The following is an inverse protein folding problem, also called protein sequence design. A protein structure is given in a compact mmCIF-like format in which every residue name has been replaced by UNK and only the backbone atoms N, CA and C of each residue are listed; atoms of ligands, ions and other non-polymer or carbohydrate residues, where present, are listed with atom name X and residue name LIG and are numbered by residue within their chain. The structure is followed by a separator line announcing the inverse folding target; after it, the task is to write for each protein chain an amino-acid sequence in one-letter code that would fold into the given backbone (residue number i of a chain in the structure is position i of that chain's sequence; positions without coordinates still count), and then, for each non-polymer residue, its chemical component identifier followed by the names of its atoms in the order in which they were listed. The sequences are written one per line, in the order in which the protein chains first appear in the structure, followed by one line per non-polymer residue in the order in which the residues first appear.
data_IF_143180234349
#
_entry.id   IF_143180234349
#
_cell.length_a   1.000
_cell.length_b   1.000
_cell.length_c   1.000
_cell.angle_alpha   90.00
_cell.angle_beta   90.00
_cell.angle_gamma   90.00
#
_symmetry.space_group_name_H-M   'P 1'
#
loop_
_entity.id
_entity.type
_entity.pdbx_description
1 polymer ?
#
# COMPACT_ATOMS: atom_id res chain seq x y z
N UNK A 1 8.59 9.59 12.09
CA UNK A 1 7.05 9.74 12.72
C UNK A 1 7.04 10.78 10.91
N UNK A 2 6.13 10.50 10.17
CA UNK A 2 5.98 10.82 8.58
C UNK A 2 4.40 11.87 9.32
N UNK A 3 4.36 12.84 8.84
CA UNK A 3 2.92 13.24 9.26
C UNK A 3 2.51 13.94 7.66
N UNK A 4 1.48 13.18 7.25
CA UNK A 4 0.81 13.79 5.61
C UNK A 4 -0.32 13.61 5.30
N UNK A 5 -1.18 13.96 4.60
CA UNK A 5 -2.70 14.08 4.26
C UNK A 5 -2.77 13.35 3.06
N UNK A 6 -1.67 12.97 2.47
CA UNK A 6 -1.76 11.99 1.41
C UNK A 6 -0.42 10.63 1.28
N UNK A 7 -0.92 9.25 2.02
CA UNK A 7 -0.02 8.55 2.39
C UNK A 7 0.93 7.89 1.10
N UNK A 8 2.39 7.80 1.62
CA UNK A 8 3.11 8.05 0.41
C UNK A 8 3.00 6.23 -0.75
N UNK A 9 3.40 6.33 -1.97
CA UNK A 9 3.68 5.39 -2.39
C UNK A 9 4.45 4.38 -1.75
N UNK A 10 4.08 3.18 -1.66
CA UNK A 10 4.75 1.66 -0.69
C UNK A 10 4.78 0.90 -2.18
N UNK A 11 6.07 0.71 -2.49
CA UNK A 11 5.89 -0.89 -3.49
C UNK A 11 5.39 -1.99 -2.93
N UNK A 12 4.78 -2.72 -3.56
CA UNK A 12 4.14 -4.34 -3.49
C UNK A 12 5.28 -4.84 -2.51
N UNK A 13 7.10 -4.52 -3.59
CA UNK A 13 8.29 -5.25 -3.06
C UNK A 13 8.47 -5.27 -1.32
N UNK A 14 8.04 -4.37 -0.72
CA UNK A 14 8.79 -3.46 0.15
C UNK A 14 8.17 -4.38 1.94
N UNK A 15 8.05 -5.63 1.68
CA UNK A 15 7.77 -6.58 2.78
C UNK A 15 8.14 -6.30 4.16
N UNK A 16 8.76 -6.00 4.00
CA UNK A 16 10.00 -5.25 5.03
C UNK A 16 9.83 -3.79 5.57
N UNK A 17 8.84 -2.97 5.04
CA UNK A 17 8.73 -1.75 5.36
C UNK A 17 6.88 -2.09 5.73
N UNK A 18 6.01 -3.16 5.19
CA UNK A 18 4.48 -3.06 5.24
C UNK A 18 4.87 -3.88 7.18
N UNK A 19 5.52 -4.44 7.23
CA UNK A 19 5.37 -5.25 8.73
C UNK A 19 5.92 -4.18 9.79
N UNK A 20 6.39 -3.18 9.33
CA UNK A 20 7.01 -1.88 10.36
C UNK A 20 6.08 -0.87 10.32
N UNK A 21 5.31 -0.66 9.05
CA UNK A 21 4.41 0.42 8.79
C UNK A 21 3.08 0.58 9.72
N UNK A 22 2.98 1.65 10.72
CA UNK A 22 1.83 2.01 11.09
C UNK A 22 1.23 2.97 10.52
N UNK A 23 -0.09 3.14 10.45
CA UNK A 23 -0.73 4.42 10.32
C UNK A 23 -2.17 4.64 11.09
N UNK A 24 -1.50 5.59 11.98
CA UNK A 24 -2.56 6.15 12.67
C UNK A 24 -3.39 7.20 12.35
N UNK A 25 -4.70 7.13 11.65
CA UNK A 25 -5.74 8.60 11.32
C UNK A 25 -5.89 9.04 12.19
N UNK A 26 -5.89 10.45 11.22
CA UNK A 26 -5.91 11.55 12.19
C UNK A 26 -7.08 12.40 11.51
N UNK A 27 -8.63 11.68 12.54
CA UNK A 27 -9.95 12.48 11.73
C UNK A 27 -10.75 13.84 12.51
N UNK A 28 -9.59 14.30 13.98
CA UNK A 28 -10.39 15.20 13.83
C UNK A 28 -10.35 16.81 12.95
N UNK A 29 -10.93 17.02 12.99
CA UNK A 29 -11.31 18.72 12.53
C UNK A 29 -11.16 19.92 13.27
N UNK A 30 -9.83 20.59 13.64
CA UNK A 30 -10.11 21.86 14.54
C UNK A 30 -10.22 22.91 13.62
N UNK A 31 -11.55 23.78 14.43
CA UNK A 31 -12.07 24.56 13.67
C UNK A 31 -11.97 25.73 14.54
N UNK A 32 -11.72 27.63 13.80
CA UNK A 32 -11.21 28.43 13.80
C UNK A 32 -11.21 29.28 15.34
N UNK A 33 -11.71 28.76 16.40
CA UNK A 33 -11.74 29.27 17.41
C UNK A 33 -11.10 28.87 18.71
N UNK A 34 -9.96 27.63 18.17
CA UNK A 34 -9.55 26.76 19.21
C UNK A 34 -8.01 26.67 19.09
N UNK A 35 -7.91 27.60 17.93
CA UNK A 35 -5.96 27.41 16.97
C UNK A 35 -5.27 28.17 18.19
N UNK A 36 -4.51 27.66 18.97
CA UNK A 36 -3.46 27.92 19.96
C UNK A 36 -2.10 28.03 19.09
N UNK A 37 -1.81 29.30 18.33
CA UNK A 37 -0.27 29.44 17.90
C UNK A 37 0.58 28.75 18.53
N UNK A 38 1.95 27.92 17.72
CA UNK A 38 2.50 27.24 19.20
C UNK A 38 1.97 26.69 19.92
N UNK A 39 1.13 25.60 20.11
CA UNK A 39 0.76 25.05 20.99
C UNK A 39 1.46 24.21 22.07
N UNK A 40 2.68 23.64 21.46
CA UNK A 40 3.73 23.12 22.28
C UNK A 40 4.66 23.57 23.37
N UNK A 41 4.43 25.25 22.69
CA UNK A 41 5.43 26.08 24.22
C UNK A 41 4.31 26.55 25.36
N UNK A 42 2.75 26.30 24.24
CA UNK A 42 1.81 26.46 25.63
C UNK A 42 1.49 25.25 26.30
N UNK A 43 1.75 23.73 25.59
CA UNK A 43 1.53 22.74 26.47
C UNK A 43 2.62 22.36 27.56
N UNK A 44 3.91 22.93 27.19
CA UNK A 44 5.24 22.95 28.02
C UNK A 44 5.01 23.66 28.51
N UNK A 45 4.74 24.88 28.94
CA UNK A 45 4.51 25.69 29.93
C UNK A 45 3.71 25.35 30.90
N UNK A 46 2.24 25.19 30.52
CA UNK A 46 0.85 24.98 30.90
C UNK A 46 1.03 23.29 31.73
N UNK A 47 1.26 22.32 30.59
CA UNK A 47 0.88 21.26 31.19
C UNK A 47 2.51 20.30 31.00
N UNK A 48 3.40 20.33 30.90
CA UNK A 48 4.39 19.55 30.49
C UNK A 48 4.70 18.49 31.88
N UNK A 49 4.18 18.58 33.06
CA UNK A 49 4.43 18.10 34.26
C UNK A 49 3.28 17.07 34.14
N UNK A 50 1.95 17.41 33.64
CA UNK A 50 0.89 16.51 33.32
C UNK A 50 1.41 15.45 31.98
N UNK A 51 2.04 15.70 30.93
CA UNK A 51 2.65 14.94 29.45
C UNK A 51 3.40 13.95 30.20
N UNK A 52 4.38 14.90 31.15
CA UNK A 52 5.73 13.58 31.53
C UNK A 52 4.89 12.58 32.21
N UNK A 53 4.27 13.32 33.21
CA UNK A 53 3.53 12.06 34.30
C UNK A 53 2.73 10.64 32.76
N UNK A 54 2.44 11.22 32.13
CA UNK A 54 1.69 10.58 31.26
C UNK A 54 2.54 9.55 29.98
N UNK A 55 3.57 10.71 29.91
CA UNK A 55 5.00 9.44 28.53
C UNK A 55 5.56 8.34 29.85
N UNK A 56 5.66 8.53 30.94
CA UNK A 56 5.96 7.29 32.44
C UNK A 56 5.17 6.35 32.24
N UNK A 57 4.00 6.87 32.64
CA UNK A 57 2.66 5.52 32.67
C UNK A 57 2.74 4.88 31.40
N UNK A 58 2.51 5.61 30.12
CA UNK A 58 2.98 4.91 28.79
C UNK A 58 4.01 3.91 28.82
N UNK A 59 5.12 4.29 29.30
CA UNK A 59 6.36 3.72 29.45
C UNK A 59 6.43 2.03 29.85
N UNK A 60 5.59 2.17 31.11
CA UNK A 60 5.77 1.43 32.73
C UNK A 60 4.71 -0.02 31.49
N UNK A 61 3.42 1.14 30.94
CA UNK A 61 3.29 -0.10 30.64
C UNK A 61 3.17 -1.46 29.11
N UNK A 62 4.26 -0.23 28.26
CA UNK A 62 4.75 -1.29 27.27
C UNK A 62 5.33 -1.83 27.64
N UNK A 63 6.84 -2.04 28.50
CA UNK A 63 7.54 -2.40 29.41
C UNK A 63 6.77 -3.83 29.97
N UNK A 64 5.46 -3.55 30.69
CA UNK A 64 4.69 -4.67 30.63
C UNK A 64 4.16 -5.45 29.73
N UNK A 65 3.75 -5.06 28.92
CA UNK A 65 3.49 -5.94 27.64
C UNK A 65 4.53 -6.40 26.74
N UNK A 66 5.79 -6.26 27.61
CA UNK A 66 7.46 -6.85 26.43
C UNK A 66 7.50 -5.99 25.38
N UNK A 67 7.01 -4.65 25.16
CA UNK A 67 7.33 -3.76 23.93
C UNK A 67 5.42 -4.49 22.24
N UNK A 68 5.20 -5.64 22.87
CA UNK A 68 4.32 -5.29 22.04
C UNK A 68 3.12 -4.80 22.40
N UNK A 69 2.85 -4.11 21.26
CA UNK A 69 1.24 -3.22 21.56
C UNK A 69 0.10 -3.65 20.32
N UNK A 70 -0.75 -3.81 20.42
CA UNK A 70 -1.94 -4.48 20.24
C UNK A 70 -2.22 -3.09 19.35
N UNK A 71 -2.39 -2.99 18.14
CA UNK A 71 -2.89 -2.31 17.27
C UNK A 71 -4.17 -2.46 17.61
N UNK A 72 -5.45 -0.96 17.49
CA UNK A 72 -6.62 -0.44 17.76
C UNK A 72 -7.04 -0.93 16.64
N UNK A 73 -8.55 -1.08 16.18
CA UNK A 73 -9.37 -1.25 14.87
C UNK A 73 -9.16 0.01 14.08
N UNK A 74 -9.36 0.91 14.68
CA UNK A 74 -8.83 2.13 13.30
C UNK A 74 -7.40 1.92 13.05
N UNK A 75 -6.63 1.46 13.76
CA UNK A 75 -5.05 1.39 12.77
C UNK A 75 -4.87 0.25 12.07
N UNK A 76 -5.53 -0.69 12.34
CA UNK A 76 -5.57 -2.14 11.57
C UNK A 76 -6.47 -1.86 10.23
N UNK A 77 -7.66 -0.95 10.49
CA UNK A 77 -8.48 -0.88 9.25
C UNK A 77 -7.62 0.01 8.41
N UNK A 78 -6.61 1.20 9.05
CA UNK A 78 -6.12 2.15 8.31
C UNK A 78 -5.01 1.39 6.99
N UNK A 79 -3.88 0.67 7.92
CA UNK A 79 -3.20 -0.19 7.09
C UNK A 79 -3.64 -0.87 6.32
N UNK A 80 -5.00 -1.80 6.29
CA UNK A 80 -5.45 -2.87 5.88
C UNK A 80 -6.14 -1.41 4.26
N UNK A 81 -6.70 -1.00 4.39
CA UNK A 81 -7.21 0.02 3.52
C UNK A 81 -5.99 0.82 2.83
N UNK A 82 -4.90 0.98 3.62
CA UNK A 82 -3.63 1.60 2.26
C UNK A 82 -2.88 0.43 1.75
N UNK A 83 -2.65 -0.65 2.30
CA UNK A 83 -2.32 -1.97 1.75
C UNK A 83 -3.78 -2.54 0.37
N UNK A 84 -4.59 -2.06 0.58
CA UNK A 84 -5.04 -2.33 -0.63
C UNK A 84 -5.27 -1.57 -1.75
N UNK A 85 -5.30 -0.29 -1.51
CA UNK A 85 -5.02 0.94 -2.32
C UNK A 85 -3.93 0.77 -3.07
N UNK A 86 -2.91 0.04 -2.52
CA UNK A 86 -1.59 0.04 -2.90
C UNK A 86 -0.94 -1.26 -3.65
N UNK A 87 -2.26 -2.26 -3.73
CA UNK A 87 -2.84 -3.42 -4.66
C UNK A 87 -2.85 -3.57 -6.21
N UNK A 88 -2.52 -2.47 -6.55
CA UNK A 88 -2.99 -2.21 -7.98
C UNK A 88 -2.43 -3.59 -8.78
N UNK A 89 -1.55 -4.34 -8.80
CA UNK A 89 -1.10 -5.33 -8.91
C UNK A 89 -1.85 -6.74 -8.99
N UNK A 90 -2.67 -6.97 -8.07
CA UNK A 90 -3.50 -7.62 -7.65
C UNK A 90 -4.77 -7.80 -8.18
N UNK A 91 -5.20 -6.15 -8.57
CA UNK A 91 -6.36 -6.39 -9.33
C UNK A 91 -6.29 -6.29 -10.99
N UNK A 92 -5.02 -6.16 -11.26
CA UNK A 92 -4.97 -6.22 -12.61
C UNK A 92 -4.74 -8.13 -12.87
N UNK A 93 -3.87 -8.42 -12.03
CA UNK A 93 -3.93 -10.22 -12.02
C UNK A 93 -5.20 -10.93 -11.80
N UNK A 94 -6.08 -10.62 -10.85
CA UNK A 94 -7.13 -11.31 -10.96
C UNK A 94 -8.40 -10.77 -11.66
N UNK A 95 -8.42 -9.66 -12.71
CA UNK A 95 -9.28 -9.35 -13.50
C UNK A 95 -8.65 -9.51 -15.06
N UNK A 96 -7.26 -9.33 -15.03
CA UNK A 96 -7.02 -9.74 -16.42
C UNK A 96 -6.12 -11.02 -16.89
N UNK A 97 -5.52 -12.23 -15.84
CA UNK A 97 -4.51 -12.69 -16.02
C UNK A 97 -4.73 -14.06 -14.90
N UNK A 98 -4.41 -15.00 -15.42
CA UNK A 98 -5.07 -16.54 -15.05
C UNK A 98 -3.34 -16.59 -14.54
N UNK A 99 -2.57 -16.86 -13.46
CA UNK A 99 -2.34 -17.88 -12.64
C UNK A 99 -1.90 -19.29 -13.34
N UNK A 100 -0.66 -19.80 -13.56
CA UNK A 100 -0.50 -21.22 -13.60
C UNK A 100 1.27 -21.06 -14.15
N UNK A 101 1.86 -22.55 -13.08
CA UNK A 101 3.00 -23.20 -13.50
C UNK A 101 3.39 -22.98 -14.90
N UNK A 102 2.69 -23.47 -15.90
CA UNK A 102 3.13 -23.87 -17.07
C UNK A 102 2.66 -22.64 -18.45
N UNK A 103 1.87 -21.32 -17.75
CA UNK A 103 1.31 -20.56 -18.14
C UNK A 103 2.79 -19.19 -19.00
N UNK A 104 2.60 -18.57 -19.66
CA UNK A 104 3.58 -17.73 -20.13
C UNK A 104 2.70 -16.28 -20.73
N UNK A 105 2.91 -15.14 -20.66
CA UNK A 105 2.96 -13.79 -21.07
C UNK A 105 4.56 -13.30 -22.16
N UNK A 106 4.10 -12.61 -23.06
CA UNK A 106 4.73 -11.75 -23.73
C UNK A 106 4.99 -10.69 -23.12
N UNK A 107 6.31 -9.99 -21.89
CA UNK A 107 6.21 -8.64 -21.44
C UNK A 107 5.54 -7.69 -22.02
N UNK A 108 5.90 -7.01 -23.66
CA UNK A 108 5.04 -6.23 -24.10
C UNK A 108 3.84 -6.03 -23.91
N UNK A 109 2.86 -7.28 -24.24
CA UNK A 109 1.64 -7.58 -24.58
C UNK A 109 1.02 -7.48 -22.67
N UNK A 110 1.66 -8.13 -21.92
CA UNK A 110 1.21 -7.84 -20.65
C UNK A 110 1.38 -6.67 -20.12
N UNK A 111 2.14 -5.95 -20.59
CA UNK A 111 2.34 -4.42 -20.21
C UNK A 111 1.05 -3.39 -20.80
N UNK A 112 0.90 -3.92 -21.82
CA UNK A 112 -0.30 -3.19 -22.57
C UNK A 112 -1.65 -3.37 -21.94
N UNK A 113 -1.90 -4.62 -21.91
CA UNK A 113 -2.86 -4.86 -21.32
C UNK A 113 -2.94 -3.97 -19.58
N UNK A 114 -1.69 -3.93 -18.87
CA UNK A 114 -2.23 -3.40 -17.57
C UNK A 114 -2.72 -1.99 -18.01
N UNK A 115 -1.75 -1.27 -19.27
CA UNK A 115 -2.31 0.08 -19.16
C UNK A 115 -3.33 0.32 -19.62
N UNK A 116 -3.79 -0.87 -20.64
CA UNK A 116 -5.97 -0.93 -20.93
C UNK A 116 -6.63 -1.04 -19.40
N UNK A 117 -6.43 -1.75 -18.98
CA UNK A 117 -7.13 -2.22 -17.78
C UNK A 117 -7.16 -0.98 -16.44
N UNK A 118 -5.93 0.35 -16.24
CA UNK A 118 -5.71 1.55 -15.59
C UNK A 118 -6.43 2.27 -16.46
N UNK A 119 -6.78 2.10 -17.08
CA UNK A 119 -7.44 3.47 -18.39
C UNK A 119 -9.11 3.05 -18.13
N UNK A 120 -9.37 2.16 -18.16
CA UNK A 120 -11.03 1.31 -18.19
C UNK A 120 -11.39 1.49 -16.29
N UNK A 121 -10.55 0.74 -15.38
CA UNK A 121 -10.70 1.45 -14.16
C UNK A 121 -10.73 2.65 -13.50
N UNK A 122 -10.19 3.56 -14.24
CA UNK A 122 -9.70 5.12 -13.80
C UNK A 122 -8.68 5.17 -12.99
N UNK A 123 -7.68 4.20 -12.73
CA UNK A 123 -6.26 4.12 -11.93
C UNK A 123 -4.85 4.66 -12.77
N UNK A 124 -4.04 4.63 -11.25
CA UNK A 124 -2.82 5.29 -12.26
C UNK A 124 -2.14 4.67 -13.13
N UNK A 125 -1.71 4.55 -13.88
CA UNK A 125 -0.57 3.33 -14.81
C UNK A 125 0.31 4.22 -13.94
N UNK A 126 1.20 3.14 -13.71
CA UNK A 126 2.67 2.61 -13.40
C UNK A 126 3.76 2.29 -14.55
N UNK A 127 5.08 3.39 -13.89
CA UNK A 127 5.76 2.91 -15.02
C UNK A 127 5.98 1.55 -15.17
N UNK A 128 7.09 1.30 -16.44
CA UNK A 128 7.45 -0.21 -17.02
C UNK A 128 8.24 -0.71 -16.08
N UNK A 129 8.56 -0.08 -15.39
CA UNK A 129 9.91 -0.32 -14.22
C UNK A 129 9.40 -0.76 -13.15
N UNK A 130 8.16 0.49 -12.45
CA UNK A 130 7.43 -0.25 -10.99
C UNK A 130 6.67 -1.48 -11.31
N UNK A 131 6.55 -1.67 -12.91
CA UNK A 131 5.28 -2.95 -13.08
C UNK A 131 5.91 -4.05 -13.25
N UNK A 132 7.46 -4.44 -13.81
CA UNK A 132 7.82 -5.61 -14.23
C UNK A 132 8.58 -5.33 -12.44
N UNK A 133 9.07 -4.73 -11.39
CA UNK A 133 9.57 -4.63 -10.19
C UNK A 133 8.52 -5.93 -9.40
N UNK A 134 7.21 -4.95 -9.61
CA UNK A 134 6.33 -5.52 -8.67
C UNK A 134 5.84 -6.87 -9.37
N UNK A 135 5.81 -7.34 -10.54
CA UNK A 135 5.80 -8.75 -11.08
C UNK A 135 6.61 -9.72 -10.14
N UNK A 136 8.11 -9.02 -10.42
CA UNK A 136 8.81 -9.74 -9.72
C UNK A 136 8.97 -10.52 -8.23
N UNK A 137 8.12 -9.12 -7.52
CA UNK A 137 7.98 -9.39 -6.03
C UNK A 137 6.81 -10.50 -6.08
N UNK A 138 5.88 -10.50 -6.80
CA UNK A 138 5.02 -11.75 -6.69
C UNK A 138 5.42 -13.03 -7.05
N UNK A 139 6.74 -13.32 -7.46
CA UNK A 139 7.27 -14.36 -7.87
C UNK A 139 7.35 -14.69 -9.43
N UNK A 140 6.63 -13.53 -9.64
CA UNK A 140 6.15 -13.73 -11.60
C UNK A 140 7.75 -13.60 -12.05
N UNK A 141 8.50 -14.49 -12.66
CA UNK A 141 10.21 -14.42 -13.45
C UNK A 141 9.85 -14.02 -14.89
N UNK A 142 10.91 -12.91 -15.17
CA UNK A 142 10.92 -12.44 -16.73
C UNK A 142 12.12 -12.73 -17.00
N UNK A 143 12.16 -13.34 -17.92
CA UNK A 143 13.35 -14.14 -18.85
C UNK A 143 13.07 -13.53 -20.10
N UNK A 144 14.32 -13.07 -21.22
CA UNK A 144 15.16 -12.95 -22.30
C UNK A 144 14.79 -14.12 -23.32
N UNK A 145 14.47 -14.16 -24.08
CA UNK A 145 14.65 -14.95 -25.69
C UNK A 145 14.53 -14.69 -26.57
N UNK A 146 15.13 -15.47 -27.69
CA UNK A 146 15.39 -15.03 -29.01
C UNK A 146 14.16 -14.73 -30.01
N UNK A 147 12.95 -14.49 -29.26
CA UNK A 147 11.84 -14.72 -29.59
C UNK A 147 10.95 -13.25 -29.09
N UNK A 148 11.53 -12.70 -27.81
CA UNK A 148 11.07 -11.52 -27.67
C UNK A 148 11.66 -12.07 -25.28
N UNK A 149 10.83 -10.92 -24.93
CA UNK A 149 10.95 -11.39 -23.27
C UNK A 149 9.43 -11.79 -22.85
N UNK A 150 9.60 -12.77 -22.17
CA UNK A 150 8.00 -13.40 -21.25
C UNK A 150 8.36 -13.16 -20.07
N UNK A 151 7.03 -13.24 -19.81
CA UNK A 151 6.90 -13.56 -17.83
C UNK A 151 6.17 -14.95 -17.75
N UNK A 152 6.82 -15.57 -16.92
CA UNK A 152 6.20 -17.38 -16.57
C UNK A 152 5.72 -17.15 -15.31
N UNK A 153 4.64 -18.00 -15.57
CA UNK A 153 3.50 -18.03 -13.97
C UNK A 153 2.22 -18.00 -14.24
N UNK A 154 2.28 -17.10 -15.55
CA UNK A 154 0.57 -16.31 -15.71
C UNK A 154 0.15 -16.06 -17.18
N UNK A 155 -0.47 -15.57 -17.75
CA UNK A 155 -1.27 -15.62 -19.03
C UNK A 155 -2.09 -14.31 -18.68
N UNK A 156 -2.35 -13.72 -19.85
CA UNK A 156 -3.97 -12.66 -20.01
C UNK A 156 -4.63 -13.96 -20.26
N UNK A 157 -5.78 -13.54 -19.52
CA UNK A 157 -7.16 -13.84 -19.99
C UNK A 157 -7.56 -13.20 -21.25
N UNK A 158 -8.01 -14.33 -22.05
CA UNK A 158 -8.66 -14.08 -23.13
C UNK A 158 -10.30 -12.89 -23.06
N UNK A 159 -9.62 -11.78 -23.45
CA UNK A 159 -10.93 -10.47 -23.56
C UNK A 159 -11.82 -11.52 -24.84
N UNK A 160 -12.10 -12.22 -24.87
CA UNK A 160 -12.99 -12.68 -25.64
C UNK A 160 -14.57 -11.64 -25.61
N UNK A 161 -15.27 -10.93 -26.62
CA UNK A 161 -16.10 -9.98 -26.72
C UNK A 161 -17.29 -10.34 -25.98
N UNK A 162 -17.11 -11.55 -25.30
CA UNK A 162 -18.68 -12.14 -24.98
C UNK A 162 -18.78 -11.79 -22.91
N UNK A 163 -18.15 -11.09 -22.96
CA UNK A 163 -18.59 -10.16 -21.34
C UNK A 163 -19.25 -8.94 -21.16
N UNK A 164 -19.93 -8.75 -22.78
CA UNK A 164 -21.05 -7.70 -22.77
C UNK A 164 -22.37 -7.61 -22.53
N UNK A 165 -22.71 -8.68 -21.89
CA UNK A 165 -24.26 -9.18 -22.11
C UNK A 165 -24.36 -9.89 -20.60
N UNK A 166 -23.91 -9.09 -19.32
CA UNK A 166 -24.45 -9.37 -18.20
C UNK A 166 -24.72 -8.70 -17.44
#
# INVERSE_FOLDING_TARGET
MLYTNHLPKVGALDSGIWRRLIVIPFNAKIEDKSDIKNYADYLFSNAGEAILAWVIEGAQRVIEMGFVIPLPACVRKAISDYRDENNWLGHFMDECCEIGSDYEAKSGELYSAYRVFCVETGDYIRSTTDFYSALESEGFIKRKTRVGAFIYGLRLTDLSEDNFLR
#
